data_IF_978346403511
#
_entry.id   IF_978346403511
#
_cell.length_a   1.000
_cell.length_b   1.000
_cell.length_c   1.000
_cell.angle_alpha   90.00
_cell.angle_beta   90.00
_cell.angle_gamma   90.00
#
_symmetry.space_group_name_H-M   'P 1'
#
loop_
_entity.id
_entity.type
_entity.pdbx_description
1 polymer ?
#
# COMPACT_ATOMS: atom_id res chain seq x y z
N UNK A 1 -5.71 1.06 -16.12
CA UNK A 1 -4.77 1.71 -16.88
C UNK A 1 -4.34 3.10 -16.46
N UNK A 2 -5.39 4.02 -16.59
CA UNK A 2 -5.51 5.25 -16.75
C UNK A 2 -5.63 5.66 -15.05
N UNK A 3 -6.65 5.08 -14.25
CA UNK A 3 -5.95 4.71 -12.46
C UNK A 3 -4.97 4.34 -11.81
N UNK A 4 -4.25 3.63 -12.43
CA UNK A 4 -2.87 3.56 -11.79
C UNK A 4 -1.82 4.66 -12.22
N UNK A 5 -2.38 4.87 -13.74
CA UNK A 5 -1.58 6.97 -13.81
C UNK A 5 -1.90 7.36 -13.14
N UNK A 6 -3.08 8.17 -13.10
CA UNK A 6 -3.61 8.82 -11.72
C UNK A 6 -2.85 8.71 -10.54
N UNK A 7 -2.88 7.89 -9.45
CA UNK A 7 -2.33 7.43 -8.71
C UNK A 7 -0.60 7.80 -8.68
N UNK A 8 -0.07 7.22 -10.07
CA UNK A 8 1.31 7.56 -9.76
C UNK A 8 1.33 8.95 -9.78
N UNK A 9 0.74 9.75 -10.42
CA UNK A 9 0.89 11.53 -10.40
C UNK A 9 0.66 11.73 -9.20
N UNK A 10 -0.71 11.41 -8.33
CA UNK A 10 -0.56 11.55 -7.14
C UNK A 10 0.22 11.38 -5.96
N UNK A 11 0.93 9.95 -6.18
CA UNK A 11 1.77 9.36 -5.36
C UNK A 11 3.23 10.37 -5.58
N UNK A 12 3.32 10.85 -6.90
CA UNK A 12 4.54 12.04 -7.38
C UNK A 12 3.88 13.37 -6.44
N UNK A 13 2.99 13.69 -6.41
CA UNK A 13 2.78 15.15 -5.65
C UNK A 13 3.10 14.83 -4.31
N UNK A 14 2.63 13.59 -3.51
CA UNK A 14 2.85 13.49 -2.06
C UNK A 14 4.30 13.53 -1.69
N UNK A 15 5.00 13.27 -2.43
CA UNK A 15 6.87 13.30 -2.61
C UNK A 15 7.34 13.61 -1.12
N UNK A 16 6.83 11.84 0.25
CA UNK A 16 7.76 11.77 1.00
C UNK A 16 9.26 11.64 0.88
N UNK A 17 9.33 11.20 -0.04
CA UNK A 17 10.96 10.56 -0.50
C UNK A 17 10.92 8.95 -0.58
N UNK A 18 9.76 8.17 -1.62
CA UNK A 18 10.00 6.88 -1.25
C UNK A 18 10.84 6.23 -1.54
N UNK A 19 11.04 4.99 -0.91
CA UNK A 19 12.67 4.14 -0.13
C UNK A 19 12.41 3.09 -1.57
N UNK A 20 11.79 3.12 -2.23
CA UNK A 20 10.81 1.29 -1.72
C UNK A 20 9.60 1.42 -2.13
N UNK A 21 9.12 0.48 -3.44
CA UNK A 21 7.95 0.13 -3.84
C UNK A 21 8.15 -1.55 -3.79
N UNK A 22 7.24 -2.34 -2.92
CA UNK A 22 6.96 -3.54 -3.01
C UNK A 22 5.24 -4.28 -3.83
N UNK A 23 5.46 -4.80 -4.37
CA UNK A 23 4.41 -5.60 -5.48
C UNK A 23 4.26 -6.97 -5.30
N UNK A 24 2.56 -7.27 -5.28
CA UNK A 24 2.26 -8.60 -5.68
C UNK A 24 2.65 -9.19 -7.00
N UNK A 25 3.07 -10.48 -7.21
CA UNK A 25 3.71 -11.26 -8.35
C UNK A 25 2.10 -11.21 -8.93
N UNK A 26 0.79 -11.24 -8.53
CA UNK A 26 0.06 -11.09 -9.40
C UNK A 26 -0.10 -9.82 -10.65
N UNK A 27 -0.57 -10.35 -11.98
CA UNK A 27 -0.44 -9.98 -12.91
C UNK A 27 -0.76 -8.65 -13.16
N UNK A 28 -2.37 -8.22 -12.23
CA UNK A 28 -2.89 -6.75 -12.35
C UNK A 28 -2.02 -6.05 -11.25
N UNK A 29 -1.43 -6.72 -10.26
CA UNK A 29 -0.71 -5.93 -9.62
C UNK A 29 0.58 -5.74 -10.25
N UNK A 30 1.09 -6.20 -10.91
CA UNK A 30 2.50 -5.93 -11.73
C UNK A 30 2.55 -4.96 -12.55
N UNK A 31 1.19 -4.88 -13.46
CA UNK A 31 0.90 -4.13 -14.66
C UNK A 31 0.75 -3.24 -13.74
N UNK A 32 -0.14 -2.32 -12.91
CA UNK A 32 -0.23 -1.47 -11.81
C UNK A 32 0.74 -0.35 -11.66
N UNK A 33 2.17 -1.39 -10.71
CA UNK A 33 3.34 -0.51 -10.71
C UNK A 33 4.37 -0.73 -11.66
N UNK A 34 4.19 -1.17 -12.77
CA UNK A 34 4.63 -0.82 -13.81
C UNK A 34 4.35 0.39 -14.27
N UNK A 35 2.94 1.27 -14.33
CA UNK A 35 2.30 2.19 -14.38
C UNK A 35 2.90 3.24 -13.53
N UNK A 36 2.55 2.71 -12.44
CA UNK A 36 3.47 4.03 -11.06
C UNK A 36 4.86 4.01 -11.35
N UNK A 37 5.75 2.96 -11.52
CA UNK A 37 7.15 3.56 -11.82
C UNK A 37 7.40 4.38 -12.86
N UNK A 38 6.62 4.44 -14.08
CA UNK A 38 7.26 5.17 -15.01
C UNK A 38 7.43 6.44 -14.12
N UNK A 39 6.81 6.97 -13.50
CA UNK A 39 7.16 8.20 -12.64
C UNK A 39 7.72 8.26 -11.40
N UNK A 40 8.24 7.07 -11.09
CA UNK A 40 9.13 6.87 -10.32
C UNK A 40 10.55 6.32 -10.91
N UNK A 41 11.45 6.66 -12.18
CA UNK A 41 12.42 5.49 -12.75
C UNK A 41 13.32 5.00 -11.67
N UNK A 42 14.06 5.63 -10.57
CA UNK A 42 14.68 5.06 -9.76
C UNK A 42 14.76 4.26 -8.86
N UNK A 43 12.73 4.06 -8.53
CA UNK A 43 12.43 3.52 -7.23
C UNK A 43 13.00 2.09 -7.24
N UNK A 44 13.39 1.75 -6.06
CA UNK A 44 13.74 0.15 -6.24
C UNK A 44 12.54 -0.89 -5.73
N UNK A 45 12.70 -1.67 -7.03
CA UNK A 45 11.31 -2.56 -6.28
C UNK A 45 11.65 -4.00 -5.85
N UNK A 46 10.85 -4.59 -5.38
CA UNK A 46 10.26 -5.58 -4.54
C UNK A 46 9.58 -6.93 -4.92
N UNK A 47 9.58 -7.67 -5.56
CA UNK A 47 8.34 -8.73 -5.91
C UNK A 47 8.50 -9.12 -4.68
N UNK A 48 7.12 -9.56 -4.13
CA UNK A 48 6.65 -10.85 -3.27
C UNK A 48 5.50 -11.14 -3.17
N UNK A 49 5.75 -12.56 -3.41
CA UNK A 49 4.73 -13.55 -3.39
C UNK A 49 3.70 -13.62 -2.45
N UNK A 50 4.42 -13.70 -1.02
CA UNK A 50 3.09 -13.11 0.05
C UNK A 50 2.38 -12.24 0.18
N UNK A 51 2.20 -11.08 -0.85
CA UNK A 51 1.48 -10.33 -0.82
C UNK A 51 0.13 -10.62 -1.70
N UNK A 52 0.15 -12.23 -2.32
CA UNK A 52 -0.83 -12.99 -3.05
C UNK A 52 -2.15 -13.31 -2.05
N UNK A 53 -3.21 -13.62 -2.01
CA UNK A 53 -3.91 -13.60 -1.30
C UNK A 53 -4.33 -14.84 -0.21
N UNK A 54 -3.60 -15.96 -0.27
CA UNK A 54 -3.59 -16.78 0.31
C UNK A 54 -2.27 -16.92 1.61
N UNK A 55 -1.24 -15.87 1.50
CA UNK A 55 -0.06 -15.87 2.44
C UNK A 55 -0.63 -14.39 3.35
N UNK A 56 -1.24 -14.10 3.52
CA UNK A 56 -1.38 -12.58 4.31
C UNK A 56 -0.55 -12.32 5.16
N UNK A 57 -0.68 -13.57 6.22
CA UNK A 57 -0.30 -13.11 7.82
C UNK A 57 1.28 -13.14 7.84
N UNK A 58 2.54 -14.00 6.87
CA UNK A 58 3.19 -14.17 6.72
C UNK A 58 3.86 -12.85 5.58
N UNK A 59 3.17 -12.19 5.10
CA UNK A 59 3.11 -11.06 4.62
C UNK A 59 3.24 -9.50 5.28
N UNK A 60 2.21 -9.43 6.44
CA UNK A 60 2.25 -8.70 7.49
C UNK A 60 3.18 -9.03 8.11
N UNK A 61 3.88 -9.83 8.32
CA UNK A 61 5.16 -9.98 9.51
C UNK A 61 6.17 -9.35 8.86
N UNK A 62 6.21 -9.91 7.57
CA UNK A 62 8.05 -9.71 6.54
C UNK A 62 7.53 -7.93 6.48
N UNK A 63 6.50 -7.03 6.10
CA UNK A 63 6.43 -5.92 5.69
C UNK A 63 5.74 -4.69 6.60
N UNK A 64 5.37 -5.33 7.96
CA UNK A 64 4.35 -4.39 8.75
C UNK A 64 5.00 -4.72 10.14
N UNK A 65 5.91 -3.98 10.32
CA UNK A 65 6.69 -3.98 11.98
C UNK A 65 7.66 -3.00 12.15
N UNK A 66 7.83 -2.71 13.17
CA UNK A 66 8.43 -1.24 13.71
C UNK A 66 10.09 -1.56 13.15
N UNK A 67 10.56 -0.22 12.59
CA UNK A 67 11.66 0.04 12.47
C UNK A 67 12.57 -0.82 13.19
N UNK A 68 13.89 -1.26 12.28
CA UNK A 68 15.32 -1.79 13.23
C UNK A 68 15.59 -0.81 13.53
N UNK A 69 16.06 -1.37 14.97
CA UNK A 69 17.16 -0.38 15.77
C UNK A 69 18.50 0.23 15.53
N UNK A 70 19.13 -0.51 13.78
CA UNK A 70 19.44 0.14 13.37
C UNK A 70 19.60 1.54 11.94
N UNK A 71 17.65 1.29 12.14
CA UNK A 71 17.47 2.08 11.16
C UNK A 71 17.52 4.45 11.77
N UNK A 72 18.27 4.65 10.86
CA UNK A 72 18.62 5.84 11.29
C UNK A 72 17.87 7.13 10.59
N UNK A 73 17.05 7.03 9.74
CA UNK A 73 16.00 7.61 9.16
C UNK A 73 14.47 6.90 8.29
N UNK A 74 13.60 8.27 8.76
CA UNK A 74 12.22 7.41 8.23
C UNK A 74 12.31 6.66 6.56
N UNK A 75 11.29 6.04 6.67
CA UNK A 75 11.08 4.93 5.22
C UNK A 75 9.69 4.99 4.97
N UNK A 76 9.91 5.21 3.22
CA UNK A 76 8.36 5.58 2.65
C UNK A 76 8.30 4.30 1.92
N UNK A 77 7.35 3.36 2.13
CA UNK A 77 7.72 2.04 1.01
C UNK A 77 6.03 2.35 0.90
N UNK A 78 6.01 1.94 -0.71
CA UNK A 78 4.59 2.28 -1.52
C UNK A 78 4.59 0.27 -1.65
N UNK A 79 3.44 -0.40 -1.35
CA UNK A 79 2.85 -1.34 -1.51
C UNK A 79 1.73 -1.52 -2.06
N UNK A 80 1.81 -2.31 -3.64
CA UNK A 80 0.64 -2.79 -4.41
C UNK A 80 0.35 -3.93 -4.37
N UNK A 81 -1.11 -4.05 -3.54
CA UNK A 81 -1.48 -5.55 -3.77
C UNK A 81 -3.34 -5.89 -3.79
N UNK A 82 -4.15 -6.49 -2.80
CA UNK A 82 -5.33 -6.68 -2.87
C UNK A 82 -6.00 -5.91 -2.34
N UNK A 83 -7.58 -6.02 -2.25
CA UNK A 83 -8.60 -5.40 -1.59
C UNK A 83 -8.21 -6.50 -0.58
N UNK A 84 -8.82 -7.17 -0.01
CA UNK A 84 -8.38 -8.69 0.86
C UNK A 84 -6.95 -8.73 1.75
N UNK A 85 -6.06 -8.26 0.88
CA UNK A 85 -4.63 -8.37 1.76
C UNK A 85 -4.34 -7.02 2.42
N UNK A 86 -5.21 -5.75 1.95
CA UNK A 86 -5.28 -4.56 2.56
C UNK A 86 -6.28 -4.15 3.61
N UNK A 87 -7.32 -4.81 3.68
CA UNK A 87 -8.54 -4.98 4.69
C UNK A 87 -7.99 -5.48 5.52
N UNK A 88 -6.86 -6.56 5.86
CA UNK A 88 -6.78 -7.39 6.98
C UNK A 88 -5.42 -6.75 7.76
N UNK A 89 -4.77 -6.59 6.52
CA UNK A 89 -3.35 -5.80 7.24
C UNK A 89 -3.56 -4.35 8.41
N UNK A 90 -4.73 -3.72 7.69
CA UNK A 90 -5.26 -2.57 8.35
C UNK A 90 -6.07 -2.99 9.60
N UNK A 91 -6.75 -3.93 9.57
CA UNK A 91 -7.48 -4.47 10.68
C UNK A 91 -6.64 -5.46 11.91
N UNK A 92 -5.20 -5.72 11.50
CA UNK A 92 -4.42 -6.51 11.95
C UNK A 92 -3.13 -5.35 12.79
N UNK A 93 -3.18 -4.15 11.93
CA UNK A 93 -2.15 -3.15 12.42
C UNK A 93 -3.03 -2.22 13.70
N UNK A 94 -3.96 -2.07 13.33
CA UNK A 94 -4.70 -1.43 14.46
C UNK A 94 -5.27 -2.28 15.68
N UNK A 95 -5.24 -3.76 15.47
CA UNK A 95 -6.02 -4.80 16.32
C UNK A 95 -7.74 -4.90 15.98
N UNK A 96 -8.04 -4.12 15.36
CA UNK A 96 -9.50 -4.51 15.20
C UNK A 96 -9.88 -6.22 15.06
N UNK A 97 -11.24 -6.01 15.35
CA UNK A 97 -11.40 -7.03 15.63
C UNK A 97 -11.77 -7.69 14.04
N UNK A 98 -11.40 -9.23 13.35
CA UNK A 98 -11.09 -9.84 12.40
C UNK A 98 -12.33 -9.35 11.18
N UNK A 99 -13.49 -9.49 11.97
CA UNK A 99 -14.80 -9.38 11.53
C UNK A 99 -15.26 -7.96 10.81
N UNK A 100 -14.28 -6.99 11.51
CA UNK A 100 -14.58 -5.51 10.57
C UNK A 100 -13.98 -5.22 9.01
N UNK A 101 -12.97 -6.49 8.75
CA UNK A 101 -12.45 -5.94 7.70
C UNK A 101 -13.20 -6.18 6.38
N UNK A 102 -14.89 -6.68 6.40
CA UNK A 102 -15.38 -6.64 5.30
C UNK A 102 -16.30 -5.02 5.51
N UNK A 103 -16.24 -3.94 6.24
CA UNK A 103 -16.58 -2.82 6.84
C UNK A 103 -15.92 -1.49 6.15
N UNK A 104 -14.66 -1.89 5.72
CA UNK A 104 -13.62 -1.51 4.69
C UNK A 104 -13.92 -1.52 3.23
N UNK A 105 -14.15 -0.56 2.24
CA UNK A 105 -14.49 -0.52 0.87
C UNK A 105 -13.45 0.49 0.45
N UNK A 106 -12.46 -0.38 -0.38
CA UNK A 106 -11.45 0.48 -1.07
C UNK A 106 -12.05 0.65 -2.68
N UNK A 107 -11.20 1.83 -3.15
CA UNK A 107 -12.10 1.57 -4.91
C UNK A 107 -10.37 1.36 -5.39
N UNK A 108 -10.27 0.60 -6.61
CA UNK A 108 -9.13 0.27 -7.29
C UNK A 108 -8.17 1.61 -7.52
N UNK A 109 -6.91 1.30 -7.38
CA UNK A 109 -5.70 2.40 -7.48
C UNK A 109 -6.57 2.91 -6.11
N UNK A 110 -7.09 3.15 -5.24
CA UNK A 110 -7.22 3.92 -3.82
C UNK A 110 -5.67 4.05 -3.03
N UNK A 111 -5.33 5.02 -2.00
CA UNK A 111 -4.46 4.63 -1.35
C UNK A 111 -4.66 5.00 -0.07
N UNK A 112 -4.18 4.22 0.82
CA UNK A 112 -4.09 3.95 2.14
C UNK A 112 -2.42 4.24 2.90
N UNK A 113 -2.61 5.36 3.48
CA UNK A 113 -1.58 5.74 3.67
C UNK A 113 -1.42 5.71 5.57
N UNK A 114 -0.48 4.48 6.33
CA UNK A 114 -0.20 4.20 7.15
C UNK A 114 1.11 4.15 7.78
N UNK A 115 1.25 5.52 8.82
CA UNK A 115 2.54 5.10 9.57
C UNK A 115 2.20 4.49 10.99
N UNK A 116 3.66 3.51 11.31
CA UNK A 116 4.53 2.70 11.93
C UNK A 116 5.55 3.53 13.05
N UNK A 117 5.35 3.91 14.17
CA UNK A 117 6.16 4.54 14.93
C UNK A 117 7.12 3.63 15.79
N UNK A 118 8.59 3.71 15.76
CA UNK A 118 9.62 2.99 16.82
C UNK A 118 8.86 2.42 17.81
N UNK A 119 7.89 3.19 18.82
CA UNK A 119 7.22 2.80 19.72
C UNK A 119 6.27 1.66 19.50
N UNK A 120 5.67 1.49 18.22
CA UNK A 120 5.17 0.73 17.64
C UNK A 120 3.76 0.86 17.73
N UNK A 121 3.27 2.35 17.99
CA UNK A 121 2.02 2.99 17.95
C UNK A 121 1.85 3.22 16.32
N UNK A 122 0.59 2.71 15.77
CA UNK A 122 -0.01 3.00 14.52
C UNK A 122 -0.63 4.17 14.30
N UNK A 123 -0.56 4.58 13.27
CA UNK A 123 -1.59 5.91 12.81
C UNK A 123 -2.01 5.54 10.92
N UNK A 124 -2.86 5.60 11.16
CA UNK A 124 -3.42 5.56 9.58
C UNK A 124 -3.55 6.99 9.10
N UNK A 125 -3.10 7.84 8.27
CA UNK A 125 -3.75 9.20 8.12
C UNK A 125 -4.80 9.00 6.84
N UNK A 126 -4.94 8.12 6.10
CA UNK A 126 -6.41 8.08 5.05
C UNK A 126 -6.45 6.74 4.56
N UNK A 127 -7.22 6.22 4.63
CA UNK A 127 -8.01 4.67 4.18
C UNK A 127 -8.19 5.26 2.80
N UNK A 128 -7.81 4.02 1.89
CA UNK A 128 -8.85 4.18 0.97
C UNK A 128 -9.53 5.52 -0.29
N UNK A 129 -8.37 6.50 0.23
CA UNK A 129 -8.29 7.69 -0.40
C UNK A 129 -8.31 7.43 -2.25
N UNK A 130 -9.52 8.00 -2.62
CA UNK A 130 -9.87 8.08 -4.43
C UNK A 130 -10.28 9.46 -4.38
N UNK A 131 -9.65 10.66 -3.76
CA UNK A 131 -10.51 11.84 -3.80
C UNK A 131 -10.16 11.95 -5.15
N UNK A 132 -8.99 11.80 -5.34
CA UNK A 132 -7.95 12.61 -6.92
C UNK A 132 -8.43 11.75 -7.84
N UNK A 133 -9.11 10.61 -8.02
CA UNK A 133 -10.03 10.08 -9.32
C UNK A 133 -10.57 11.09 -9.54
N UNK A 134 -11.10 11.62 -10.95
CA UNK A 134 -12.84 11.97 -11.64
C UNK A 134 -13.71 10.60 -11.15
N UNK A 135 -14.69 11.42 -10.92
CA UNK A 135 -16.03 10.11 -10.56
C UNK A 135 -16.08 9.21 -11.61
N UNK A 136 -15.60 9.47 -12.97
CA UNK A 136 -15.84 8.57 -14.06
C UNK A 136 -15.43 7.36 -13.78
N UNK A 137 -14.01 7.36 -13.16
CA UNK A 137 -13.09 6.60 -13.05
C UNK A 137 -13.29 5.82 -11.20
N UNK A 138 -14.29 5.85 -10.57
CA UNK A 138 -14.67 5.46 -8.99
C UNK A 138 -14.95 3.97 -9.57
N UNK A 139 -14.30 3.06 -9.43
CA UNK A 139 -14.77 1.78 -9.59
C UNK A 139 -14.17 0.84 -8.15
N UNK A 140 -15.26 -0.34 -7.54
CA UNK A 140 -14.46 -0.91 -6.50
C UNK A 140 -14.48 -2.48 -6.96
#
# INVERSE_FOLDING_TARGET
>A
REQANLVGQRLKDLNPNYTKLVRSTMTRAQETSDIILKHFPDLPVEDCDLLRESRIDDAFKKHFHRANENQTSDSHEIIVCHENVIRYCICRLHQFPPEAWLRLSLHHCSISWITIFPTGRVKSCMIGDSGFLPESFLTA
#
